data_IF_675437277014
#
_entry.id   IF_675437277014
#
_cell.length_a   1.000
_cell.length_b   1.000
_cell.length_c   1.000
_cell.angle_alpha   90.00
_cell.angle_beta   90.00
_cell.angle_gamma   90.00
#
_symmetry.space_group_name_H-M   'P 1'
#
loop_
_entity.id
_entity.type
_entity.pdbx_description
1 polymer ?
#
# COMPACT_ATOMS: atom_id res chain seq x y z
N UNK A 1 -15.31 -28.30 -40.05
CA UNK A 1 -14.70 -28.53 -39.15
C UNK A 1 -13.94 -26.97 -38.92
N UNK A 2 -14.16 -26.86 -37.15
CA UNK A 2 -14.05 -25.31 -37.54
C UNK A 2 -13.09 -26.15 -36.28
N UNK A 3 -11.42 -25.23 -36.18
CA UNK A 3 -10.75 -25.57 -35.74
C UNK A 3 -10.44 -24.87 -34.52
N UNK A 4 -10.40 -25.50 -33.60
CA UNK A 4 -10.38 -25.28 -32.09
C UNK A 4 -8.50 -24.48 -32.19
N UNK A 5 -8.66 -23.29 -32.51
CA UNK A 5 -7.41 -22.15 -31.98
C UNK A 5 -7.13 -22.65 -30.70
N UNK A 6 -6.13 -22.77 -29.99
CA UNK A 6 -5.67 -22.62 -28.63
C UNK A 6 -5.36 -21.21 -28.32
N UNK A 7 -6.58 -21.11 -27.54
CA UNK A 7 -6.53 -19.31 -26.92
C UNK A 7 -5.34 -19.71 -26.13
N UNK A 8 -3.98 -19.09 -26.34
CA UNK A 8 -3.52 -18.63 -25.36
C UNK A 8 -3.69 -17.65 -24.36
N UNK A 9 -4.70 -17.96 -23.13
CA UNK A 9 -4.94 -17.11 -22.53
C UNK A 9 -4.05 -15.98 -22.40
N UNK A 10 -4.78 -14.95 -22.55
CA UNK A 10 -4.11 -13.64 -22.93
C UNK A 10 -3.75 -12.62 -21.46
N UNK A 11 -2.90 -11.86 -21.25
CA UNK A 11 -2.42 -11.89 -19.83
C UNK A 11 -3.66 -10.90 -19.93
N UNK A 12 -3.87 -11.29 -18.29
CA UNK A 12 -4.84 -9.90 -17.67
C UNK A 12 -4.15 -8.50 -18.11
N UNK A 13 -5.26 -8.00 -18.41
CA UNK A 13 -5.25 -6.23 -18.43
C UNK A 13 -5.17 -5.57 -16.84
N UNK A 14 -4.38 -5.66 -16.31
CA UNK A 14 -3.65 -5.17 -14.84
C UNK A 14 -4.33 -3.49 -14.94
N UNK A 15 -4.78 -3.11 -13.90
CA UNK A 15 -4.50 -1.62 -13.88
C UNK A 15 -4.23 -1.46 -12.77
N UNK A 16 -3.79 -0.24 -12.28
CA UNK A 16 -3.64 0.52 -10.70
C UNK A 16 -3.95 1.65 -10.28
N UNK A 17 -4.69 2.18 -9.35
CA UNK A 17 -4.71 3.56 -8.67
C UNK A 17 -3.95 3.43 -7.64
N UNK A 18 -3.57 5.12 -7.09
CA UNK A 18 -2.39 4.84 -6.20
C UNK A 18 -3.36 5.90 -4.89
N UNK A 19 -2.94 5.70 -3.23
CA UNK A 19 -3.51 6.84 -2.65
C UNK A 19 -2.96 7.33 -1.92
N UNK A 20 -2.58 8.56 -1.92
CA UNK A 20 -1.46 9.91 -1.50
C UNK A 20 -2.58 10.29 0.31
N UNK A 21 -1.72 9.39 1.32
CA UNK A 21 -2.22 10.11 2.12
C UNK A 21 -0.88 11.33 2.61
N UNK A 22 -1.78 12.58 2.95
CA UNK A 22 -1.00 13.90 3.11
C UNK A 22 -1.47 14.72 4.24
N UNK A 23 -0.32 15.05 4.77
CA UNK A 23 -1.63 16.23 5.71
C UNK A 23 -1.22 17.68 5.06
N UNK A 24 -2.13 18.37 5.12
CA UNK A 24 -2.71 19.78 4.33
C UNK A 24 -2.40 20.50 5.29
N UNK A 25 -1.10 21.56 5.36
CA UNK A 25 -1.18 22.74 6.36
C UNK A 25 -1.81 24.09 6.08
N UNK A 26 -1.83 24.99 5.96
CA UNK A 26 -2.04 26.51 5.98
C UNK A 26 -2.19 27.46 6.76
N UNK A 27 -1.64 28.65 6.93
CA UNK A 27 -0.78 29.73 7.55
C UNK A 27 -1.88 30.40 7.21
N UNK A 28 -2.82 31.02 7.89
CA UNK A 28 -3.90 31.84 8.30
C UNK A 28 -3.39 33.43 8.16
N UNK A 29 -2.45 33.57 8.83
CA UNK A 29 -1.88 35.23 8.65
C UNK A 29 -1.21 35.33 7.40
N UNK A 30 -0.42 34.41 6.44
CA UNK A 30 -0.46 34.72 5.14
C UNK A 30 -0.78 35.11 4.22
N UNK A 31 -2.11 34.22 4.25
CA UNK A 31 -3.86 34.69 3.52
C UNK A 31 -4.12 35.72 3.49
N UNK A 32 -4.16 36.19 4.83
CA UNK A 32 -5.00 37.73 5.71
C UNK A 32 -4.13 38.55 4.85
N UNK A 33 -2.47 38.21 5.18
CA UNK A 33 -1.61 39.73 4.73
C UNK A 33 -1.73 39.75 2.93
N UNK A 34 -2.40 38.75 2.77
CA UNK A 34 -2.17 38.97 0.35
C UNK A 34 -3.01 38.62 0.16
N UNK A 35 -4.47 39.99 -0.09
CA UNK A 35 -5.28 40.40 -1.07
C UNK A 35 -5.77 39.25 -1.98
N UNK A 36 -4.43 38.69 -2.69
CA UNK A 36 -4.74 38.45 -3.54
C UNK A 36 -4.74 36.60 -3.71
N UNK A 37 -4.37 36.34 -2.77
CA UNK A 37 -4.84 35.11 -1.90
C UNK A 37 -5.98 34.92 -1.48
N UNK A 38 -7.16 35.96 -1.70
CA UNK A 38 -8.75 35.57 -0.48
C UNK A 38 -9.32 34.51 -1.31
N UNK A 39 -9.01 33.85 -2.51
CA UNK A 39 -9.67 32.60 -2.99
C UNK A 39 -9.39 31.53 -1.82
N UNK A 40 -8.15 30.81 -1.28
CA UNK A 40 -8.22 30.43 0.12
C UNK A 40 -8.66 30.40 1.46
N UNK A 41 -9.66 31.45 0.93
CA UNK A 41 -10.36 31.18 2.21
C UNK A 41 -11.65 30.33 2.29
N UNK A 42 -11.83 29.66 3.23
CA UNK A 42 -12.83 28.53 3.22
C UNK A 42 -14.50 29.04 2.44
N UNK A 43 -14.61 30.71 3.11
CA UNK A 43 -16.07 31.12 2.20
C UNK A 43 -16.09 31.22 1.06
N UNK A 44 -14.51 31.85 0.42
CA UNK A 44 -14.52 31.69 -0.84
C UNK A 44 -14.92 30.59 -2.09
N UNK A 45 -14.65 29.12 -1.44
CA UNK A 45 -14.62 27.51 -1.79
C UNK A 45 -15.60 28.03 -2.50
N UNK A 46 -15.21 27.58 -4.31
CA UNK A 46 -16.50 27.33 -5.11
C UNK A 46 -16.72 25.41 -5.53
N UNK A 47 -17.86 25.13 -5.07
CA UNK A 47 -18.20 23.99 -5.25
C UNK A 47 -18.27 23.47 -6.80
N UNK A 48 -17.10 22.41 -7.02
CA UNK A 48 -17.19 21.99 -8.38
C UNK A 48 -18.96 21.17 -8.55
N UNK A 49 -19.09 20.92 -9.53
CA UNK A 49 -20.66 20.27 -9.98
C UNK A 49 -20.36 18.78 -9.40
N UNK A 50 -19.06 18.02 -9.51
CA UNK A 50 -18.32 16.91 -9.79
C UNK A 50 -18.32 16.85 -8.21
N UNK A 51 -18.09 17.69 -7.26
CA UNK A 51 -17.56 17.46 -5.74
C UNK A 51 -18.69 16.59 -4.92
N UNK A 52 -18.50 15.36 -4.42
CA UNK A 52 -18.89 14.28 -4.02
C UNK A 52 -19.53 14.78 -2.16
N UNK A 53 -20.61 15.69 -2.22
CA UNK A 53 -20.89 15.68 -0.87
C UNK A 53 -22.39 15.32 -0.38
N UNK A 54 -22.97 15.53 0.77
CA UNK A 54 -23.79 14.51 0.88
C UNK A 54 -24.92 15.42 0.54
N UNK A 55 -24.91 16.92 0.94
CA UNK A 55 -25.71 17.64 0.32
C UNK A 55 -25.36 18.98 -0.10
N UNK A 56 -25.72 19.20 -1.35
CA UNK A 56 -24.85 20.62 -1.74
C UNK A 56 -25.49 22.09 -0.80
N UNK A 57 -26.88 21.73 -0.63
CA UNK A 57 -27.37 23.11 0.12
C UNK A 57 -27.11 23.06 0.98
N UNK A 58 -26.08 22.20 2.11
CA UNK A 58 -26.02 22.22 3.89
C UNK A 58 -25.01 21.94 3.56
N UNK A 59 -24.10 21.64 2.67
CA UNK A 59 -22.71 21.67 2.77
C UNK A 59 -21.88 22.94 3.08
N UNK A 60 -21.26 22.99 4.22
CA UNK A 60 -20.63 24.26 4.54
C UNK A 60 -18.62 24.31 4.13
N UNK A 61 -18.61 24.78 3.37
CA UNK A 61 -16.78 24.65 3.53
C UNK A 61 -16.27 25.24 4.79
N UNK A 62 -16.71 26.07 5.54
CA UNK A 62 -16.38 26.72 6.76
C UNK A 62 -16.21 25.98 7.46
N UNK A 63 -16.93 25.03 7.79
CA UNK A 63 -16.91 23.75 8.79
C UNK A 63 -15.36 23.49 9.21
N UNK A 64 -14.94 23.14 10.63
CA UNK A 64 -14.11 23.14 11.03
C UNK A 64 -12.63 21.47 10.15
N UNK A 65 -13.92 20.58 9.73
CA UNK A 65 -13.76 19.16 9.16
C UNK A 65 -13.62 19.98 7.67
N UNK A 66 -14.58 20.81 7.21
CA UNK A 66 -14.30 20.53 5.48
C UNK A 66 -13.36 21.62 5.26
N UNK A 67 -12.85 22.89 6.07
CA UNK A 67 -12.31 23.87 5.58
C UNK A 67 -10.75 23.35 4.75
N UNK A 68 -10.09 22.50 5.32
CA UNK A 68 -8.68 22.25 4.71
C UNK A 68 -8.92 21.23 3.64
N UNK A 69 -9.94 20.36 3.34
CA UNK A 69 -10.35 19.65 2.31
C UNK A 69 -10.71 20.54 1.28
N UNK A 70 -11.51 21.65 1.13
CA UNK A 70 -11.72 22.94 0.06
C UNK A 70 -10.58 23.36 0.05
N UNK A 71 -9.68 23.90 1.11
CA UNK A 71 -8.63 24.58 0.85
C UNK A 71 -7.74 24.13 -0.18
N UNK A 72 -7.59 22.70 0.57
CA UNK A 72 -6.43 21.89 -0.58
C UNK A 72 -6.60 22.02 -2.08
N UNK A 73 -8.07 21.48 -2.28
CA UNK A 73 -9.02 21.11 -3.42
C UNK A 73 -8.79 22.38 -4.32
N UNK A 74 -8.78 23.25 -3.54
CA UNK A 74 -8.57 24.73 -4.46
C UNK A 74 -7.34 25.22 -5.21
N UNK A 75 -6.63 24.68 -3.72
CA UNK A 75 -4.72 25.07 -4.33
C UNK A 75 -4.32 24.02 -5.67
N UNK A 76 -5.01 22.68 -5.53
CA UNK A 76 -4.65 21.50 -6.60
C UNK A 76 -5.23 21.76 -7.60
N UNK A 77 -6.29 22.06 -7.54
CA UNK A 77 -7.44 22.70 -8.83
C UNK A 77 -6.69 24.10 -9.82
N UNK A 78 -6.20 24.91 -9.29
CA UNK A 78 -5.42 26.10 -9.57
C UNK A 78 -4.16 25.88 -10.20
N UNK A 79 -3.53 24.59 -9.64
CA UNK A 79 -2.50 24.19 -10.40
C UNK A 79 -2.81 23.10 -11.41
N UNK A 80 -4.08 22.82 -12.28
CA UNK A 80 -4.41 22.43 -12.89
C UNK A 80 -4.74 20.98 -12.55
N UNK A 81 -4.67 20.61 -11.73
CA UNK A 81 -5.37 19.43 -11.26
C UNK A 81 -6.75 19.03 -11.38
N UNK A 82 -7.10 17.63 -12.24
CA UNK A 82 -9.00 17.93 -12.49
C UNK A 82 -8.94 16.34 -11.37
N UNK A 83 -9.48 17.45 -10.37
CA UNK A 83 -10.10 16.58 -8.90
C UNK A 83 -11.81 16.54 -8.61
N UNK A 84 -12.09 16.20 -8.14
CA UNK A 84 -13.33 16.10 -7.20
C UNK A 84 -13.00 15.72 -5.57
N UNK A 85 -13.73 16.70 -4.64
CA UNK A 85 -13.70 15.82 -3.38
C UNK A 85 -15.08 15.01 -2.77
N UNK A 86 -14.40 14.45 -2.16
CA UNK A 86 -15.62 13.02 -1.07
C UNK A 86 -15.81 13.04 0.51
N UNK A 87 -16.53 13.41 0.33
CA UNK A 87 -16.82 13.49 1.93
C UNK A 87 -16.84 12.01 2.45
N UNK A 88 -18.06 11.54 1.90
CA UNK A 88 -18.13 9.85 1.90
C UNK A 88 -18.01 9.18 1.30
N UNK A 89 -16.98 8.45 1.68
CA UNK A 89 -16.77 7.01 0.57
C UNK A 89 -17.31 6.24 0.03
N UNK A 90 -18.87 6.61 0.11
CA UNK A 90 -19.62 5.12 -0.06
C UNK A 90 -20.08 5.09 -1.18
N UNK A 91 -20.43 6.71 -1.90
CA UNK A 91 -21.01 6.54 -3.00
C UNK A 91 -20.20 5.84 -4.23
N UNK A 92 -20.27 4.86 -5.29
CA UNK A 92 -19.04 4.38 -6.04
C UNK A 92 -19.24 4.85 -7.53
N UNK A 93 -20.35 5.27 -8.00
CA UNK A 93 -20.81 5.22 -9.48
C UNK A 93 -19.73 5.71 -10.46
N UNK A 94 -18.84 6.86 -9.75
CA UNK A 94 -18.06 7.68 -10.75
C UNK A 94 -16.63 7.64 -10.43
N UNK A 95 -15.95 7.34 -9.52
CA UNK A 95 -15.20 7.37 -8.82
C UNK A 95 -13.86 7.16 -8.52
N UNK A 96 -13.29 6.45 -10.23
CA UNK A 96 -12.32 6.29 -10.66
C UNK A 96 -11.79 7.10 -12.31
N UNK A 97 -12.76 7.73 -12.47
CA UNK A 97 -12.19 8.55 -14.00
C UNK A 97 -11.37 10.01 -13.74
N UNK A 98 -11.62 10.40 -12.74
CA UNK A 98 -10.55 11.12 -12.22
C UNK A 98 -9.93 11.06 -10.59
N UNK A 99 -8.95 12.05 -10.38
CA UNK A 99 -8.61 12.17 -8.82
C UNK A 99 -9.75 12.76 -7.88
N UNK A 100 -9.55 12.39 -7.03
CA UNK A 100 -10.87 12.37 -5.80
C UNK A 100 -9.94 12.68 -4.26
N UNK A 101 -9.83 13.96 -3.36
CA UNK A 101 -9.81 14.06 -2.56
C UNK A 101 -10.30 14.13 -1.32
N UNK A 102 -10.22 13.12 -0.29
CA UNK A 102 -10.82 13.04 0.77
C UNK A 102 -10.05 13.23 2.13
N UNK A 103 -10.99 13.38 3.12
CA UNK A 103 -10.26 13.46 4.57
C UNK A 103 -9.82 11.62 4.77
N UNK A 104 -8.19 12.14 5.46
CA UNK A 104 -8.01 10.68 6.26
C UNK A 104 -7.46 10.88 7.41
N UNK A 105 -7.98 10.20 8.60
CA UNK A 105 -8.27 10.68 10.40
C UNK A 105 -6.78 9.81 10.54
N UNK A 106 -6.28 8.53 10.02
CA UNK A 106 -4.92 7.92 9.85
C UNK A 106 -3.64 8.86 9.56
N UNK A 107 -3.43 10.02 9.61
CA UNK A 107 -2.62 11.04 8.76
C UNK A 107 -2.46 11.80 10.31
N UNK A 108 -1.07 11.69 11.14
CA UNK A 108 -0.56 12.54 11.49
C UNK A 108 -0.29 13.73 11.34
N UNK A 109 -1.14 14.90 12.08
CA UNK A 109 -0.68 16.04 11.92
C UNK A 109 0.01 16.71 12.66
N UNK A 110 1.31 17.53 12.82
CA UNK A 110 2.06 18.58 14.27
C UNK A 110 0.92 19.10 14.96
N UNK A 111 1.44 18.79 16.08
CA UNK A 111 0.85 19.31 17.50
C UNK A 111 1.32 20.29 18.10
N UNK A 112 2.73 20.16 17.36
CA UNK A 112 4.08 20.88 18.50
C UNK A 112 5.09 21.67 17.20
N UNK A 113 5.73 22.30 17.89
CA UNK A 113 6.67 23.60 16.91
C UNK A 113 7.68 22.48 16.75
N UNK A 114 8.51 21.63 17.31
CA UNK A 114 9.39 20.37 16.94
C UNK A 114 8.99 19.56 16.21
N UNK A 115 7.65 19.30 16.33
CA UNK A 115 7.11 18.11 14.98
C UNK A 115 6.84 18.77 13.58
N UNK A 116 6.78 20.03 13.50
CA UNK A 116 6.29 21.08 12.32
C UNK A 116 8.33 21.33 11.49
N UNK A 117 9.04 21.43 12.94
CA UNK A 117 10.33 21.93 12.19
C UNK A 117 10.92 20.39 11.61
N UNK A 118 10.78 19.43 12.61
CA UNK A 118 11.15 17.99 12.19
C UNK A 118 11.18 17.53 10.67
N UNK A 119 9.19 17.64 10.74
CA UNK A 119 8.70 17.37 9.59
C UNK A 119 8.61 18.53 8.39
N UNK A 120 9.26 19.41 8.54
CA UNK A 120 9.65 20.63 7.29
C UNK A 120 11.27 20.31 7.15
N UNK A 121 12.01 19.74 7.71
CA UNK A 121 13.89 19.87 7.49
C UNK A 121 14.14 21.51 8.02
N UNK A 122 13.74 21.56 9.32
CA UNK A 122 13.68 23.09 9.60
C UNK A 122 13.15 24.16 9.26
N UNK A 123 12.18 24.45 7.91
CA UNK A 123 12.05 25.03 7.43
C UNK A 123 10.60 26.06 7.89
N UNK A 124 10.24 25.88 8.57
CA UNK A 124 8.88 26.28 9.47
C UNK A 124 9.10 25.81 10.98
N UNK A 125 9.13 26.96 11.90
CA UNK A 125 9.84 26.75 13.39
C UNK A 125 8.92 26.69 13.93
N UNK A 126 7.21 26.95 14.13
CA UNK A 126 6.07 27.10 14.65
C UNK A 126 4.86 27.33 13.89
N UNK A 127 3.98 26.32 14.77
CA UNK A 127 2.79 26.33 14.45
C UNK A 127 1.72 26.85 14.43
N UNK A 128 1.74 27.95 15.57
CA UNK A 128 1.09 29.06 15.68
C UNK A 128 -0.34 29.76 14.69
N UNK A 129 0.45 29.84 13.45
CA UNK A 129 -0.67 30.48 12.69
C UNK A 129 -0.81 29.24 11.23
N UNK A 130 -0.39 27.95 11.59
CA UNK A 130 -0.85 27.00 10.47
C UNK A 130 -2.27 26.04 11.32
N UNK A 131 -2.87 25.54 10.48
CA UNK A 131 -3.59 24.77 10.56
C UNK A 131 -3.56 23.58 9.35
N UNK A 132 -3.87 22.24 9.86
CA UNK A 132 -3.29 20.85 9.27
C UNK A 132 -4.82 20.05 9.20
N UNK A 133 -4.62 19.46 7.98
CA UNK A 133 -5.72 18.76 7.75
C UNK A 133 -5.04 17.53 7.35
N UNK A 134 -5.62 16.11 7.54
CA UNK A 134 -5.15 15.25 7.61
C UNK A 134 -6.33 14.57 6.23
N UNK A 135 -5.37 14.54 5.25
CA UNK A 135 -6.25 14.17 3.69
C UNK A 135 -5.34 12.90 2.86
N UNK A 136 -6.57 12.37 2.18
CA UNK A 136 -6.10 10.90 0.92
C UNK A 136 -6.55 11.84 -0.53
N UNK A 137 -5.37 11.49 -1.20
CA UNK A 137 -5.66 11.72 -2.78
C UNK A 137 -5.55 11.03 -3.68
N UNK A 138 -6.81 10.10 -4.04
CA UNK A 138 -6.73 9.22 -4.96
C UNK A 138 -6.84 9.36 -6.14
N UNK A 139 -5.90 8.50 -7.18
CA UNK A 139 -5.95 8.53 -8.29
C UNK A 139 -6.96 7.67 -8.90
N UNK A 140 -7.43 8.52 -10.18
CA UNK A 140 -8.24 7.61 -11.60
C UNK A 140 -7.16 6.46 -11.54
N UNK A 141 -8.14 4.92 -11.92
CA UNK A 141 -7.54 3.74 -12.44
C UNK A 141 -6.79 4.07 -13.70
N UNK A 142 -5.69 3.43 -13.56
CA UNK A 142 -4.79 3.76 -14.45
C UNK A 142 -4.40 2.28 -14.99
N UNK A 143 -3.62 2.47 -15.95
CA UNK A 143 -3.52 1.27 -17.10
C UNK A 143 -1.61 0.54 -16.37
N UNK A 144 -1.81 -0.20 -15.68
CA UNK A 144 -0.56 -0.71 -15.33
C UNK A 144 0.87 -0.74 -16.64
N UNK A 145 1.87 -0.91 -15.61
CA UNK A 145 3.39 -0.91 -16.76
C UNK A 145 3.37 -2.12 -17.73
N UNK A 146 3.59 -1.91 -18.96
CA UNK A 146 4.08 -2.85 -19.79
C UNK A 146 5.55 -3.65 -19.37
N UNK A 147 5.79 -4.95 -18.64
CA UNK A 147 6.92 -5.32 -18.31
C UNK A 147 7.92 -5.28 -19.51
N UNK A 148 7.35 -5.44 -20.29
CA UNK A 148 8.18 -5.92 -21.58
C UNK A 148 8.69 -4.37 -22.39
N UNK A 149 7.86 -3.44 -22.02
CA UNK A 149 7.99 -2.09 -22.76
C UNK A 149 9.38 -1.77 -22.64
N UNK A 150 10.48 -1.12 -23.78
CA UNK A 150 12.14 -0.66 -23.14
C UNK A 150 11.71 0.71 -22.20
N UNK A 151 10.51 1.54 -21.88
CA UNK A 151 10.26 3.03 -21.42
C UNK A 151 9.17 2.43 -20.57
N UNK A 152 9.22 1.46 -20.02
CA UNK A 152 7.63 1.04 -19.13
C UNK A 152 7.70 2.17 -17.81
N UNK A 153 8.45 3.28 -17.55
CA UNK A 153 8.01 4.44 -16.68
C UNK A 153 7.99 5.43 -17.10
N UNK A 154 7.86 5.39 -18.25
CA UNK A 154 7.32 7.24 -19.00
C UNK A 154 5.95 6.92 -20.11
N UNK A 155 4.76 5.86 -19.90
CA UNK A 155 4.08 5.76 -19.92
C UNK A 155 2.20 6.95 -19.67
N UNK A 156 1.68 7.17 -20.06
CA UNK A 156 0.55 7.88 -20.39
C UNK A 156 -0.14 8.01 -18.65
N UNK A 157 -0.48 6.90 -17.97
CA UNK A 157 -0.44 6.95 -16.79
C UNK A 157 0.51 7.36 -15.30
N UNK A 158 1.89 7.36 -16.03
CA UNK A 158 2.94 7.84 -14.90
C UNK A 158 3.30 9.30 -15.60
N UNK A 159 2.95 9.61 -16.60
CA UNK A 159 3.22 11.31 -16.79
C UNK A 159 1.83 12.39 -15.61
N UNK A 160 0.89 11.73 -15.96
CA UNK A 160 -0.02 12.43 -15.08
C UNK A 160 -0.06 12.04 -13.14
N UNK A 161 0.38 10.86 -13.21
CA UNK A 161 0.82 10.78 -11.80
C UNK A 161 2.21 11.97 -11.54
N UNK A 162 2.94 12.10 -12.20
CA UNK A 162 4.12 13.28 -12.23
C UNK A 162 3.88 14.09 -12.34
N UNK A 163 2.19 15.10 -12.97
CA UNK A 163 2.00 16.22 -13.13
C UNK A 163 1.79 16.16 -11.51
N UNK A 164 0.82 15.65 -10.75
CA UNK A 164 -0.12 15.80 -9.42
C UNK A 164 1.23 15.91 -8.14
N UNK A 165 2.02 14.78 -8.74
CA UNK A 165 3.38 14.85 -7.74
C UNK A 165 4.02 16.06 -7.39
N UNK A 166 3.96 16.94 -9.17
CA UNK A 166 5.04 18.17 -9.04
C UNK A 166 4.29 19.45 -8.49
N UNK A 167 3.00 19.00 -8.63
CA UNK A 167 2.31 20.46 -7.66
C UNK A 167 2.40 20.02 -6.15
N UNK A 168 2.73 18.84 -5.63
CA UNK A 168 2.63 18.49 -4.29
C UNK A 168 4.06 18.77 -3.72
N UNK A 169 4.79 18.28 -4.54
CA UNK A 169 6.59 18.90 -3.83
C UNK A 169 6.90 20.44 -4.31
N UNK A 170 6.27 20.67 -5.16
CA UNK A 170 6.52 22.13 -5.24
C UNK A 170 6.24 22.64 -4.28
N UNK A 171 4.52 22.66 -3.28
CA UNK A 171 4.27 23.18 -2.42
C UNK A 171 5.53 22.84 -0.99
N UNK A 172 6.12 21.42 -1.13
CA UNK A 172 6.55 21.34 -0.24
C UNK A 172 7.96 22.02 -0.46
N UNK A 173 8.34 22.09 -1.25
CA UNK A 173 10.27 23.16 -1.42
C UNK A 173 9.96 24.29 -0.94
N UNK A 174 8.73 25.17 -1.15
CA UNK A 174 8.87 26.68 -0.77
C UNK A 174 8.03 27.04 0.47
N UNK A 175 8.77 27.86 0.95
CA UNK A 175 8.38 28.62 2.09
C UNK A 175 7.74 29.65 2.61
N UNK A 176 7.52 30.16 1.18
CA UNK A 176 7.03 31.92 1.16
C UNK A 176 5.21 31.45 0.93
N UNK A 177 5.30 30.08 0.39
CA UNK A 177 3.72 29.49 0.17
C UNK A 177 3.14 30.08 1.20
N UNK A 178 1.65 30.10 1.23
CA UNK A 178 0.57 30.38 2.47
C UNK A 178 0.33 29.18 2.96
N UNK A 179 0.35 27.80 2.03
CA UNK A 179 -0.10 26.81 2.74
C UNK A 179 1.38 25.66 2.15
N UNK A 180 1.28 24.47 2.56
CA UNK A 180 2.08 22.82 2.36
C UNK A 180 1.69 22.17 2.19
N UNK A 181 2.22 20.88 1.92
CA UNK A 181 1.61 19.76 1.80
C UNK A 181 2.67 18.83 2.49
N UNK A 182 2.23 17.85 3.87
CA UNK A 182 3.58 17.37 4.28
C UNK A 182 3.40 15.66 4.04
N UNK A 183 4.28 14.96 3.19
CA UNK A 183 4.47 13.23 3.12
C UNK A 183 5.60 12.96 3.47
N UNK A 184 5.64 12.93 5.03
CA UNK A 184 7.02 12.27 5.56
C UNK A 184 6.64 10.80 6.40
N UNK A 185 7.38 9.61 6.61
CA UNK A 185 6.70 8.50 6.59
C UNK A 185 6.19 8.56 7.94
N UNK A 186 6.46 9.60 9.30
CA UNK A 186 5.95 9.49 10.42
C UNK A 186 4.52 10.04 10.41
N UNK A 187 3.95 10.33 9.34
CA UNK A 187 2.65 11.80 9.04
C UNK A 187 1.49 11.08 7.85
N UNK A 188 2.44 10.41 7.05
CA UNK A 188 1.56 10.03 5.80
C UNK A 188 2.51 8.72 5.64
N UNK A 189 1.17 8.47 4.50
CA UNK A 189 1.33 6.70 3.34
C UNK A 189 1.16 7.01 1.97
N UNK A 190 1.34 5.93 1.16
CA UNK A 190 1.14 5.58 0.17
C UNK A 190 0.56 4.30 -0.49
N UNK A 191 -0.44 3.84 -0.96
CA UNK A 191 -0.96 2.89 -1.37
C UNK A 191 -0.83 2.51 -2.58
N UNK A 192 -0.98 1.66 -3.01
CA UNK A 192 -0.87 1.14 -4.95
C UNK A 192 -1.85 -0.14 -4.95
N UNK A 193 -3.50 -0.07 -5.65
CA UNK A 193 -4.22 -1.14 -5.30
C UNK A 193 -4.03 -1.63 -6.73
N UNK A 194 -3.60 -2.53 -7.19
CA UNK A 194 -3.89 -3.45 -8.55
C UNK A 194 -5.02 -3.76 -8.62
N UNK A 195 -5.43 -4.08 -9.74
CA UNK A 195 -7.00 -4.62 -10.07
C UNK A 195 -6.90 -5.17 -11.91
N UNK A 196 -7.96 -5.33 -12.07
CA UNK A 196 -8.50 -5.55 -13.72
C UNK A 196 -9.20 -3.86 -14.49
N UNK A 197 -8.70 -4.23 -15.74
CA UNK A 197 -9.71 -3.30 -16.24
C UNK A 197 -10.67 -3.30 -16.08
N UNK A 198 -11.61 -2.15 -15.68
CA UNK A 198 -12.95 -2.39 -15.59
C UNK A 198 -14.04 -2.90 -16.76
N UNK A 199 -15.25 -3.50 -16.92
CA UNK A 199 -16.05 -3.91 -18.23
C UNK A 199 -16.73 -2.58 -18.48
N UNK A 200 -17.10 -2.82 -19.76
CA UNK A 200 -17.87 -2.01 -20.54
C UNK A 200 -18.65 -0.61 -19.80
N UNK A 201 -19.41 -1.10 -18.73
CA UNK A 201 -20.18 -0.26 -18.05
C UNK A 201 -19.31 0.44 -16.90
N UNK A 202 -17.79 0.43 -16.82
CA UNK A 202 -16.86 0.40 -15.52
C UNK A 202 -17.11 -0.39 -14.04
N UNK A 203 -17.93 -1.41 -14.92
CA UNK A 203 -18.25 -2.45 -13.51
C UNK A 203 -16.46 -2.94 -13.06
N UNK A 204 -16.69 -2.78 -12.19
CA UNK A 204 -15.22 -3.56 -11.46
C UNK A 204 -15.13 -5.32 -11.39
N UNK A 205 -14.19 -5.70 -12.19
CA UNK A 205 -13.60 -7.06 -12.26
C UNK A 205 -13.28 -8.01 -11.16
N UNK A 206 -13.89 -9.03 -11.14
CA UNK A 206 -12.61 -9.96 -10.43
C UNK A 206 -11.40 -10.60 -10.63
N UNK A 207 -10.27 -10.28 -9.98
CA UNK A 207 -8.88 -11.20 -10.45
C UNK A 207 -9.44 -12.43 -10.34
N UNK A 208 -9.02 -13.62 -10.98
CA UNK A 208 -9.19 -15.11 -10.88
C UNK A 208 -8.62 -15.35 -9.79
N UNK A 209 -9.14 -16.10 -8.84
CA UNK A 209 -8.77 -16.83 -7.41
C UNK A 209 -7.38 -17.58 -7.63
N UNK A 210 -7.29 -18.61 -8.66
CA UNK A 210 -5.66 -18.74 -8.51
C UNK A 210 -4.62 -17.75 -8.35
N UNK A 211 -4.66 -16.76 -9.10
CA UNK A 211 -3.87 -15.71 -9.46
C UNK A 211 -3.65 -15.26 -8.27
N UNK A 212 -4.70 -14.61 -7.37
CA UNK A 212 -5.15 -14.56 -5.84
C UNK A 212 -4.08 -15.02 -5.04
N UNK A 213 -4.28 -16.63 -5.06
CA UNK A 213 -3.73 -17.56 -3.88
C UNK A 213 -2.18 -17.28 -4.26
N UNK A 214 -1.38 -17.37 -5.41
CA UNK A 214 -0.52 -17.34 -5.97
C UNK A 214 0.52 -15.58 -5.43
N UNK A 215 -0.28 -14.77 -5.69
CA UNK A 215 0.25 -13.40 -5.17
C UNK A 215 0.02 -13.39 -3.04
N UNK A 216 -0.96 -13.94 -2.51
CA UNK A 216 -0.89 -14.22 -0.62
C UNK A 216 0.21 -14.80 -0.78
N UNK A 217 0.55 -16.20 -1.17
CA UNK A 217 1.63 -16.83 -1.25
C UNK A 217 2.89 -15.95 -0.78
N UNK A 218 2.97 -15.54 -2.14
CA UNK A 218 4.52 -14.72 -2.46
C UNK A 218 4.61 -13.89 -1.78
N UNK A 219 3.16 -13.49 -1.04
CA UNK A 219 3.09 -11.92 0.10
C UNK A 219 3.67 -11.95 0.77
N UNK A 220 3.19 -13.60 2.29
CA UNK A 220 3.47 -13.77 2.97
C UNK A 220 5.05 -14.29 3.24
N UNK A 221 5.60 -15.43 1.87
CA UNK A 221 6.65 -16.21 2.05
C UNK A 221 8.18 -15.34 1.99
N UNK A 222 7.61 -13.89 0.97
CA UNK A 222 8.65 -12.93 1.21
C UNK A 222 8.62 -11.97 1.79
N UNK A 223 7.71 -11.56 2.71
CA UNK A 223 7.00 -10.55 3.16
C UNK A 223 8.20 -9.97 3.89
N UNK A 224 9.75 -10.73 4.72
CA UNK A 224 10.85 -10.32 5.41
C UNK A 224 11.12 -9.51 4.60
N UNK A 225 11.53 -10.06 2.97
CA UNK A 225 12.42 -9.60 2.39
C UNK A 225 11.86 -8.11 1.48
N UNK A 226 10.35 -8.51 1.30
CA UNK A 226 9.67 -6.98 0.89
C UNK A 226 9.92 -6.14 1.68
N UNK A 227 9.79 -6.11 3.35
CA UNK A 227 9.85 -5.52 4.57
C UNK A 227 11.18 -4.60 4.28
N UNK A 228 12.30 -5.15 3.89
CA UNK A 228 13.67 -4.60 3.47
C UNK A 228 13.95 -3.65 2.68
N UNK A 229 12.44 -3.68 1.89
CA UNK A 229 12.33 -2.16 0.47
C UNK A 229 12.27 -0.93 0.76
N UNK A 230 11.47 -0.78 2.36
CA UNK A 230 10.65 0.22 2.86
C UNK A 230 11.25 0.68 3.90
N UNK A 231 11.08 2.20 4.48
CA UNK A 231 11.13 2.86 5.14
C UNK A 231 10.85 1.96 6.68
N UNK A 232 11.98 2.13 7.61
CA UNK A 232 11.79 1.54 8.67
C UNK A 232 10.21 1.66 9.52
N UNK A 233 9.95 2.90 9.49
CA UNK A 233 8.65 3.26 9.84
C UNK A 233 7.78 2.36 9.38
N UNK A 234 7.64 1.65 8.27
CA UNK A 234 6.99 0.90 7.79
C UNK A 234 6.87 -0.80 8.14
N UNK A 235 7.40 -0.88 8.97
CA UNK A 235 7.95 -2.38 9.75
C UNK A 235 7.36 -2.60 10.72
N UNK A 236 6.30 -2.33 11.24
CA UNK A 236 5.04 -2.29 12.04
C UNK A 236 5.76 -2.37 13.69
N UNK A 237 7.02 -1.74 13.95
CA UNK A 237 7.44 -1.16 14.88
C UNK A 237 6.55 -1.15 15.99
N UNK A 238 6.30 -1.07 17.00
CA UNK A 238 5.24 -0.39 18.39
C UNK A 238 5.92 1.03 18.42
N UNK A 239 5.19 1.66 18.54
CA UNK A 239 5.06 3.49 18.76
C UNK A 239 5.87 4.05 17.14
N UNK A 240 5.60 3.32 15.52
CA UNK A 240 5.43 3.93 14.54
C UNK A 240 3.89 3.72 14.05
N UNK A 241 3.65 4.84 13.46
CA UNK A 241 1.94 5.25 12.51
C UNK A 241 1.85 4.16 12.46
N UNK A 242 2.44 3.16 11.33
CA UNK A 242 2.10 1.92 11.00
C UNK A 242 1.34 0.67 11.99
N UNK A 243 1.87 1.00 13.16
CA UNK A 243 1.78 -0.57 14.56
C UNK A 243 -0.14 -0.76 14.11
N UNK A 244 -0.71 0.46 13.97
CA UNK A 244 -2.40 0.38 13.96
C UNK A 244 -2.93 0.52 12.28
N UNK A 245 -2.10 0.13 11.68
CA UNK A 245 -2.14 0.69 10.40
C UNK A 245 -2.33 -0.48 8.96
N UNK A 246 -0.87 -0.92 9.92
CA UNK A 246 -0.50 -2.31 8.45
C UNK A 246 0.43 -3.30 9.39
N UNK A 247 -0.05 -4.34 9.90
CA UNK A 247 0.69 -5.15 10.25
C UNK A 247 1.46 -6.15 9.42
N UNK A 248 2.13 -7.18 9.98
CA UNK A 248 2.29 -8.43 9.28
C UNK A 248 0.88 -9.34 8.75
N UNK A 249 1.45 -9.66 7.28
CA UNK A 249 0.21 -10.38 6.76
C UNK A 249 0.32 -11.93 7.47
N UNK A 250 1.43 -12.33 7.63
CA UNK A 250 2.19 -13.73 8.72
C UNK A 250 1.40 -13.49 10.13
N UNK A 251 0.73 -12.30 10.77
CA UNK A 251 -0.15 -12.36 11.57
C UNK A 251 -1.35 -13.10 11.13
N UNK A 252 -2.02 -13.33 10.62
CA UNK A 252 -3.30 -14.01 9.95
C UNK A 252 -3.00 -15.24 10.27
N UNK A 253 -1.83 -15.98 10.17
CA UNK A 253 -1.51 -17.54 10.47
C UNK A 253 -1.06 -17.87 11.81
N UNK A 254 -0.58 -16.71 12.66
CA UNK A 254 -0.73 -17.14 13.99
C UNK A 254 -2.19 -17.12 14.55
N UNK A 255 -3.46 -16.27 14.02
CA UNK A 255 -4.31 -16.08 14.98
C UNK A 255 -5.12 -17.32 14.59
N UNK A 256 -5.41 -17.91 13.67
CA UNK A 256 -6.24 -19.05 13.61
C UNK A 256 -6.48 -20.10 14.10
N UNK A 257 -5.80 -20.64 14.70
CA UNK A 257 -6.14 -21.88 15.89
C UNK A 257 -6.12 -20.83 17.07
N UNK A 258 -6.21 -19.66 17.18
CA UNK A 258 -6.31 -18.91 18.50
C UNK A 258 -7.68 -17.70 18.27
N UNK A 259 -8.42 -18.14 17.38
CA UNK A 259 -9.70 -17.23 17.39
C UNK A 259 -10.37 -16.65 18.75
N UNK A 260 -10.26 -17.34 19.81
CA UNK A 260 -10.30 -16.88 21.59
C UNK A 260 -9.73 -16.18 22.30
N UNK A 261 -8.36 -16.61 21.92
CA UNK A 261 -7.57 -15.47 22.71
C UNK A 261 -6.95 -14.12 21.97
N UNK A 262 -7.63 -13.65 23.14
CA UNK A 262 -7.01 -11.91 23.18
C UNK A 262 -5.29 -12.09 23.55
N UNK A 263 -4.74 -12.48 23.76
CA UNK A 263 -3.05 -12.40 23.48
C UNK A 263 -2.59 -11.87 22.69
N UNK A 264 -1.56 -10.41 22.93
CA UNK A 264 -1.19 -10.25 22.10
C UNK A 264 0.25 -10.84 21.26
N UNK A 265 -0.38 -10.99 19.93
CA UNK A 265 0.83 -11.57 19.04
C UNK A 265 2.00 -11.43 18.82
N UNK A 266 2.97 -11.67 19.56
CA UNK A 266 4.29 -11.94 20.24
C UNK A 266 4.78 -12.73 18.66
N UNK A 267 5.38 -11.61 18.08
CA UNK A 267 6.64 -11.63 16.80
C UNK A 267 7.86 -12.04 17.44
N UNK A 268 7.96 -12.13 18.73
CA UNK A 268 9.21 -12.56 19.64
C UNK A 268 9.00 -14.23 19.90
N UNK A 269 10.61 -14.66 20.15
CA UNK A 269 10.92 -15.64 20.93
C UNK A 269 9.74 -16.53 21.77
N UNK A 270 9.13 -15.78 22.28
CA UNK A 270 7.59 -16.05 22.86
C UNK A 270 6.50 -16.25 21.91
N UNK A 271 6.76 -16.10 21.33
CA UNK A 271 5.41 -16.32 20.04
C UNK A 271 4.99 -17.51 19.62
N UNK A 272 4.20 -17.62 18.42
CA UNK A 272 3.59 -18.80 17.87
C UNK A 272 5.20 -18.08 16.32
N UNK A 273 5.45 -19.86 16.33
CA UNK A 273 6.36 -19.90 15.25
C UNK A 273 5.61 -19.43 13.73
N UNK A 274 5.80 -19.03 12.89
CA UNK A 274 5.17 -18.83 11.53
C UNK A 274 5.37 -20.50 10.47
N UNK A 275 4.32 -21.15 10.73
CA UNK A 275 4.72 -22.55 10.06
C UNK A 275 3.96 -21.76 8.38
N UNK A 276 5.48 -21.71 7.54
CA UNK A 276 4.89 -21.94 5.78
C UNK A 276 4.09 -22.93 5.45
N UNK A 277 4.07 -24.24 5.72
CA UNK A 277 3.48 -25.26 5.28
C UNK A 277 2.20 -24.75 5.30
N UNK A 278 1.69 -24.76 6.48
CA UNK A 278 0.88 -24.58 7.20
C UNK A 278 -0.14 -23.44 6.21
N UNK A 279 0.28 -22.46 6.49
CA UNK A 279 0.30 -21.23 5.79
C UNK A 279 -0.30 -21.10 4.13
N UNK A 280 0.38 -21.93 3.13
CA UNK A 280 0.59 -22.51 1.96
C UNK A 280 -0.94 -23.73 1.62
N UNK A 281 -0.83 -24.07 2.46
CA UNK A 281 -2.24 -25.33 2.98
C UNK A 281 -3.57 -24.20 2.74
N UNK A 282 -3.45 -23.21 3.73
CA UNK A 282 -4.79 -22.42 4.16
C UNK A 282 -5.00 -21.95 2.60
N UNK A 283 -3.56 -21.18 2.22
CA UNK A 283 -4.13 -19.99 1.10
C UNK A 283 -4.34 -21.05 0.26
N UNK A 284 -3.96 -22.33 -0.30
CA UNK A 284 -4.57 -22.77 -1.42
C UNK A 284 -5.59 -23.46 -1.51
N UNK A 285 -5.97 -23.81 -0.09
CA UNK A 285 -7.44 -24.30 0.45
C UNK A 285 -8.44 -23.70 0.71
N UNK A 286 -7.86 -22.22 0.14
CA UNK A 286 -9.40 -21.47 0.26
C UNK A 286 -9.86 -22.26 -0.89
N UNK A 287 -11.46 -21.86 -1.36
CA UNK A 287 -12.16 -22.01 -2.50
C UNK A 287 -12.99 -20.75 -3.13
N UNK A 288 -13.17 -19.90 -2.61
CA UNK A 288 -13.61 -18.42 -2.99
C UNK A 288 -12.75 -17.33 -2.24
N UNK A 289 -12.74 -16.35 -3.40
CA UNK A 289 -12.56 -14.92 -2.81
C UNK A 289 -12.38 -14.41 -1.85
N UNK A 290 -13.83 -14.64 -1.10
CA UNK A 290 -14.27 -14.50 0.06
C UNK A 290 -13.29 -15.03 1.30
N UNK A 291 -12.72 -16.23 1.16
CA UNK A 291 -12.58 -17.23 2.12
C UNK A 291 -11.48 -17.11 2.02
N UNK A 292 -10.02 -16.60 0.83
CA UNK A 292 -8.94 -16.28 0.99
C UNK A 292 -8.85 -14.31 1.49
N UNK A 293 -9.75 -13.52 1.55
CA UNK A 293 -9.94 -12.36 1.86
C UNK A 293 -9.91 -12.58 3.47
N UNK A 294 -11.03 -13.64 3.82
CA UNK A 294 -10.84 -13.76 5.46
C UNK A 294 -9.67 -14.75 5.97
N UNK A 295 -8.45 -15.10 5.35
CA UNK A 295 -7.43 -15.86 5.29
C UNK A 295 -6.68 -14.47 5.35
N UNK A 296 -6.34 -13.70 4.45
CA UNK A 296 -5.68 -13.55 4.32
C UNK A 296 -5.56 -11.51 5.50
N UNK A 297 -6.98 -11.23 5.75
CA UNK A 297 -7.02 -9.91 5.96
C UNK A 297 -7.24 -9.65 7.48
N UNK A 298 -7.32 -10.73 8.31
CA UNK A 298 -8.37 -11.09 9.62
C UNK A 298 -9.78 -10.76 9.17
N UNK A 299 -10.95 -12.00 9.96
CA UNK A 299 -12.30 -11.45 9.86
C UNK A 299 -12.23 -10.08 10.95
N UNK A 300 -12.70 -9.28 10.35
CA UNK A 300 -12.48 -8.19 11.45
C UNK A 300 -13.85 -8.74 12.39
N UNK A 301 -13.35 -8.34 13.68
CA UNK A 301 -13.88 -8.65 14.63
C UNK A 301 -15.75 -7.42 14.88
N UNK A 302 -16.85 -8.13 15.01
CA UNK A 302 -17.74 -7.15 14.78
C UNK A 302 -17.72 -6.20 15.82
N UNK A 303 -17.21 -6.38 16.64
CA UNK A 303 -17.24 -4.85 17.82
C UNK A 303 -15.59 -4.49 17.44
N UNK A 304 -14.83 -4.27 16.20
CA UNK A 304 -13.58 -3.84 15.63
C UNK A 304 -13.47 -3.72 14.24
N UNK A 305 -14.32 -3.18 13.46
CA UNK A 305 -14.40 -2.86 12.30
C UNK A 305 -12.87 -2.44 11.53
N UNK A 306 -11.85 -1.96 12.52
CA UNK A 306 -11.07 -1.48 12.22
C UNK A 306 -9.83 -2.54 11.96
N UNK A 307 -9.36 -3.65 11.82
CA UNK A 307 -8.67 -4.94 11.63
C UNK A 307 -8.49 -4.74 10.27
N UNK A 308 -8.19 -3.35 9.14
CA UNK A 308 -8.14 -3.72 8.22
C UNK A 308 -6.24 -3.72 7.98
N UNK A 309 -5.66 -4.03 8.85
CA UNK A 309 -4.25 -3.56 9.00
C UNK A 309 -3.39 -4.87 9.01
N UNK A 310 -2.98 -4.80 7.64
CA UNK A 310 -2.26 -5.71 6.97
C UNK A 310 -1.66 -4.65 5.66
N UNK A 311 0.07 -4.98 4.95
CA UNK A 311 0.83 -4.44 4.53
C UNK A 311 0.13 -5.10 3.41
N UNK A 312 -0.47 -5.79 3.03
CA UNK A 312 -0.74 -6.09 1.34
C UNK A 312 -2.49 -6.49 2.23
N UNK A 313 -3.21 -5.61 1.62
CA UNK A 313 -4.47 -6.25 2.12
C UNK A 313 -5.53 -6.80 0.77
N UNK A 314 -6.37 -7.87 1.45
CA UNK A 314 -6.94 -8.57 0.47
C UNK A 314 -8.32 -8.41 0.51
N UNK A 315 -8.81 -7.23 1.97
CA UNK A 315 -10.24 -6.50 1.98
C UNK A 315 -10.97 -6.23 0.30
N UNK A 316 -10.40 -6.11 -0.47
CA UNK A 316 -11.36 -5.21 -1.16
C UNK A 316 -11.35 -6.45 -3.08
N UNK A 317 -10.99 -7.58 -2.54
CA UNK A 317 -11.23 -8.41 -3.37
C UNK A 317 -12.36 -9.03 -3.56
N UNK A 318 -13.56 -9.19 -2.24
CA UNK A 318 -14.83 -9.71 -2.20
C UNK A 318 -15.60 -8.88 -1.26
N UNK A 319 -17.11 -8.88 -1.33
CA UNK A 319 -18.29 -8.07 -0.68
C UNK A 319 -18.38 -8.76 0.80
N UNK A 320 -18.13 -7.64 1.58
CA UNK A 320 -18.77 -7.63 2.93
C UNK A 320 -20.16 -7.49 3.07
N UNK A 321 -20.88 -8.08 3.91
CA UNK A 321 -22.11 -8.37 4.14
C UNK A 321 -22.67 -7.24 4.32
N UNK A 322 -23.53 -6.66 3.90
CA UNK A 322 -23.83 -4.77 4.48
C UNK A 322 -22.78 -3.50 3.95
N UNK A 323 -21.81 -4.02 2.86
CA UNK A 323 -21.25 -2.89 2.30
C UNK A 323 -21.92 -2.69 1.19
N UNK A 324 -20.83 -1.49 0.36
CA UNK A 324 -20.91 -1.38 -1.14
C UNK A 324 -20.39 -2.08 -2.03
N UNK A 325 -20.13 -2.65 -3.40
CA UNK A 325 -19.54 -3.76 -3.87
C UNK A 325 -18.28 -3.07 -3.96
N UNK A 326 -17.54 -4.16 -3.91
CA UNK A 326 -15.88 -4.06 -3.48
C UNK A 326 -15.09 -3.60 -5.16
N UNK A 327 -14.35 -2.91 -4.62
CA UNK A 327 -13.25 -1.96 -5.98
C UNK A 327 -12.27 -3.45 -6.88
N UNK A 328 -12.83 -4.39 -5.81
CA UNK A 328 -11.98 -5.74 -6.73
C UNK A 328 -10.53 -5.66 -6.98
N UNK A 329 -9.60 -4.96 -5.86
CA UNK A 329 -8.24 -4.87 -5.72
C UNK A 329 -8.04 -5.45 -4.82
N UNK A 330 -6.27 -5.50 -5.04
CA UNK A 330 -5.55 -5.68 -3.72
C UNK A 330 -4.98 -4.32 -3.96
N UNK A 331 -4.75 -3.98 -2.05
CA UNK A 331 -4.46 -2.90 -1.72
C UNK A 331 -2.81 -3.04 -1.14
N UNK A 332 -1.63 -2.18 -1.60
CA UNK A 332 -0.28 -2.56 -1.27
C UNK A 332 -0.07 -1.06 -0.65
N UNK A 333 0.03 -1.39 0.66
CA UNK A 333 0.35 -0.20 1.86
C UNK A 333 1.71 0.04 1.95
N UNK A 334 2.32 1.32 1.81
CA UNK A 334 3.37 1.77 2.07
C UNK A 334 3.34 3.15 3.08
N UNK A 335 2.83 2.86 4.44
CA UNK A 335 3.45 3.68 4.95
C UNK A 335 4.35 4.58 5.34
N UNK A 336 4.83 4.75 3.91
CA UNK A 336 6.38 5.95 3.81
C UNK A 336 6.17 6.77 2.77
N UNK A 337 4.79 7.74 3.21
CA UNK A 337 4.61 8.74 2.02
C UNK A 337 5.55 9.13 1.77
N UNK A 338 5.69 9.76 0.16
CA UNK A 338 6.59 10.04 -0.99
C UNK A 338 5.96 11.11 -1.79
N UNK A 339 6.74 12.08 -2.36
CA UNK A 339 5.77 12.73 -3.55
C UNK A 339 7.37 12.59 -4.21
N UNK A 340 8.51 11.89 -3.89
CA UNK A 340 9.26 11.58 -5.24
C UNK A 340 8.71 10.43 -6.37
N UNK A 341 8.50 10.86 -7.70
CA UNK A 341 8.10 10.68 -8.60
C UNK A 341 8.69 9.05 -9.01
N UNK A 342 9.83 9.02 -8.79
CA UNK A 342 10.90 7.66 -9.05
C UNK A 342 10.22 7.01 -8.10
N UNK A 343 10.57 7.05 -7.01
CA UNK A 343 9.80 6.31 -5.71
C UNK A 343 8.86 5.77 -6.10
N UNK A 344 7.97 6.79 -6.25
CA UNK A 344 6.50 6.23 -6.62
C UNK A 344 6.23 5.08 -7.84
N UNK A 345 6.90 5.42 -9.33
CA UNK A 345 7.03 4.57 -9.96
C UNK A 345 7.74 3.45 -10.28
N UNK A 346 8.76 3.58 -9.54
CA UNK A 346 9.23 2.01 -8.59
C UNK A 346 7.98 1.14 -8.04
N UNK A 347 7.47 1.88 -7.33
CA UNK A 347 6.69 0.99 -6.16
C UNK A 347 5.48 0.55 -6.82
N UNK A 348 5.19 1.32 -7.98
CA UNK A 348 3.82 0.82 -9.18
C UNK A 348 4.08 -0.40 -9.69
N UNK A 349 5.24 -0.10 -9.85
CA UNK A 349 6.33 -1.34 -11.47
C UNK A 349 6.40 -2.31 -10.18
N UNK A 350 6.92 -2.61 -9.02
CA UNK A 350 7.06 -3.41 -8.10
C UNK A 350 5.96 -4.80 -7.98
N UNK A 351 4.93 -3.94 -7.60
CA UNK A 351 3.79 -4.60 -7.17
C UNK A 351 2.88 -5.05 -8.04
N UNK A 352 2.97 -4.31 -9.12
CA UNK A 352 2.24 -4.93 -10.44
C UNK A 352 3.11 -6.34 -11.52
N UNK A 353 4.43 -5.64 -10.80
CA UNK A 353 5.29 -6.92 -11.74
C UNK A 353 5.35 -8.30 -10.05
N UNK A 354 4.68 -8.07 -8.45
CA UNK A 354 4.54 -8.84 -8.22
C UNK A 354 3.23 -9.88 -8.99
N UNK A 355 2.40 -9.07 -9.11
CA UNK A 355 0.73 -9.76 -9.27
C UNK A 355 1.07 -10.36 -11.09
N UNK A 356 1.83 -9.70 -11.92
CA UNK A 356 2.48 -10.38 -13.11
C UNK A 356 2.90 -12.00 -12.64
N UNK A 357 4.01 -11.94 -11.74
CA UNK A 357 4.32 -12.89 -11.11
C UNK A 357 3.55 -14.15 -11.00
N UNK A 358 2.59 -13.88 -9.87
CA UNK A 358 1.37 -14.81 -9.27
C UNK A 358 0.67 -14.94 -10.79
N UNK A 359 0.06 -13.86 -11.77
CA UNK A 359 0.06 -14.94 -12.85
C UNK A 359 0.43 -15.71 -13.62
N UNK A 360 1.76 -15.62 -14.00
CA UNK A 360 2.61 -16.48 -14.44
C UNK A 360 2.84 -17.92 -13.56
N UNK A 361 2.64 -17.63 -12.48
CA UNK A 361 2.42 -19.01 -11.15
C UNK A 361 1.32 -19.61 -11.66
N UNK A 362 -0.05 -18.57 -11.61
CA UNK A 362 -1.26 -19.49 -11.64
C UNK A 362 -1.50 -20.41 -13.21
N UNK A 363 -0.78 -19.56 -13.86
CA UNK A 363 -0.72 -20.40 -15.50
C UNK A 363 0.44 -21.17 -15.87
N UNK A 364 1.23 -21.66 -15.08
CA UNK A 364 2.40 -22.76 -15.07
C UNK A 364 1.79 -23.75 -15.22
N UNK A 365 1.61 -24.91 -15.99
CA UNK A 365 1.36 -26.34 -15.68
C UNK A 365 2.16 -26.84 -14.26
N UNK A 366 0.99 -27.06 -14.07
CA UNK A 366 1.62 -28.28 -12.80
C UNK A 366 2.63 -29.37 -12.84
N UNK A 367 4.19 -29.49 -12.31
CA UNK A 367 4.86 -30.55 -12.80
C UNK A 367 3.53 -32.13 -12.19
N UNK A 368 3.75 -32.67 -13.30
CA UNK A 368 3.31 -33.94 -13.15
C UNK A 368 4.48 -34.72 -12.14
N UNK A 369 3.59 -35.55 -10.54
CA UNK A 369 4.83 -35.80 -9.95
C UNK A 369 4.84 -37.37 -11.00
N UNK A 370 5.78 -38.32 -10.92
CA UNK A 370 5.62 -39.51 -10.90
C UNK A 370 5.16 -40.61 -10.34
N UNK A 371 4.53 -40.95 -10.77
CA UNK A 371 3.09 -41.95 -10.21
C UNK A 371 3.74 -43.12 -9.09
N UNK A 372 5.34 -43.22 -9.05
CA UNK A 372 5.71 -44.00 -7.70
C UNK A 372 6.25 -42.87 -7.03
N UNK A 373 6.41 -41.71 -7.06
CA UNK A 373 6.80 -40.54 -5.40
C UNK A 373 5.51 -40.35 -4.65
N UNK A 374 5.51 -41.64 -3.74
CA UNK A 374 4.97 -41.01 -3.02
C UNK A 374 5.35 -40.38 -2.10
N UNK A 375 5.10 -39.11 -1.97
CA UNK A 375 5.86 -38.05 -0.95
C UNK A 375 5.61 -38.03 -0.17
N UNK A 376 7.46 -38.82 0.91
CA UNK A 376 6.95 -39.03 2.28
C UNK A 376 6.25 -37.46 3.40
N UNK A 377 5.65 -36.77 2.66
CA UNK A 377 5.48 -35.68 3.55
C UNK A 377 3.67 -35.51 3.26
N UNK A 378 3.32 -36.69 2.51
CA UNK A 378 1.49 -36.18 2.75
C UNK A 378 0.97 -35.16 1.91
N UNK A 379 1.81 -34.25 1.34
CA UNK A 379 1.95 -32.84 0.48
C UNK A 379 0.98 -33.26 -1.19
N UNK A 380 -0.05 -33.41 -0.76
CA UNK A 380 -0.81 -33.46 -1.89
C UNK A 380 -1.44 -32.31 -3.41
N UNK A 381 -0.85 -31.61 -3.15
CA UNK A 381 -1.60 -29.82 -3.87
C UNK A 381 -0.41 -29.62 -4.99
N UNK A 382 -0.42 -29.96 -5.93
CA UNK A 382 0.07 -29.81 -7.27
C UNK A 382 0.83 -28.54 -7.43
N UNK A 383 0.35 -27.68 -6.70
CA UNK A 383 0.84 -26.02 -6.88
C UNK A 383 2.01 -25.95 -5.91
N UNK A 384 2.02 -26.97 -4.66
CA UNK A 384 3.51 -26.54 -4.09
C UNK A 384 4.43 -26.85 -4.58
N UNK A 385 4.40 -28.01 -5.85
CA UNK A 385 5.70 -28.08 -6.66
C UNK A 385 6.49 -27.10 -7.65
N UNK A 386 5.50 -25.70 -7.71
CA UNK A 386 5.90 -24.53 -8.04
C UNK A 386 6.93 -23.70 -7.53
N UNK A 387 6.63 -24.14 -6.27
CA UNK A 387 7.37 -23.33 -4.86
C UNK A 387 8.82 -24.19 -4.11
N UNK A 388 9.04 -25.45 -4.45
CA UNK A 388 9.80 -26.68 -3.77
C UNK A 388 10.65 -25.88 -3.10
N UNK A 389 11.69 -25.52 -3.94
CA UNK A 389 13.03 -24.54 -3.27
C UNK A 389 12.71 -23.41 -2.23
N UNK A 390 11.63 -22.78 -2.42
CA UNK A 390 11.12 -21.99 -1.58
C UNK A 390 10.86 -22.63 -0.09
N UNK A 391 9.85 -23.77 -0.46
CA UNK A 391 9.44 -24.56 0.82
C UNK A 391 10.19 -25.14 1.78
N UNK A 392 10.82 -25.92 0.88
CA UNK A 392 12.58 -26.85 1.70
C UNK A 392 13.48 -26.19 1.67
N UNK A 393 13.91 -24.78 1.58
CA UNK A 393 14.76 -24.69 2.03
C UNK A 393 14.99 -23.88 3.26
N UNK A 394 15.87 -24.37 4.01
CA UNK A 394 16.52 -23.65 5.69
C UNK A 394 16.78 -22.73 5.56
N UNK A 395 17.16 -21.84 4.67
CA UNK A 395 17.85 -20.89 4.49
C UNK A 395 17.14 -19.44 4.44
N UNK A 396 17.29 -18.52 5.19
CA UNK A 396 16.68 -17.19 4.76
C UNK A 396 16.47 -16.77 3.66
N UNK A 397 15.25 -16.44 3.23
CA UNK A 397 14.61 -16.12 2.12
C UNK A 397 15.72 -14.47 1.47
N UNK A 398 16.08 -14.21 -0.11
CA UNK A 398 16.72 -13.42 -0.16
C UNK A 398 16.38 -12.45 -1.38
N UNK A 399 16.76 -11.28 -1.39
CA UNK A 399 16.56 -10.64 -2.58
C UNK A 399 16.47 -10.93 -4.11
N UNK A 400 17.66 -11.93 -4.22
CA UNK A 400 17.80 -12.74 -4.96
C UNK A 400 16.50 -13.28 -5.50
N UNK A 401 16.19 -14.33 -4.62
CA UNK A 401 15.07 -15.40 -5.07
C UNK A 401 13.64 -14.70 -4.99
N UNK A 402 13.14 -13.40 -4.50
CA UNK A 402 12.43 -12.79 -4.59
C UNK A 402 12.76 -12.12 -6.13
N UNK A 403 13.55 -11.55 -6.23
CA UNK A 403 13.86 -10.99 -8.32
C UNK A 403 14.08 -11.39 -9.40
N UNK A 404 14.75 -12.96 -8.81
CA UNK A 404 14.62 -14.24 -9.67
C UNK A 404 12.96 -14.33 -10.05
N UNK A 405 12.49 -14.87 -8.68
CA UNK A 405 10.76 -15.16 -8.55
C UNK A 405 9.87 -13.94 -9.76
N UNK A 406 10.19 -12.91 -9.65
CA UNK A 406 9.87 -11.98 -10.38
C UNK A 406 10.26 -11.23 -11.95
N UNK A 407 11.46 -12.34 -11.88
CA UNK A 407 12.09 -12.21 -13.63
C UNK A 407 12.38 -10.02 -13.55
N UNK A 408 12.75 -9.39 -12.26
CA UNK A 408 12.78 -8.31 -12.58
C UNK A 408 13.69 -7.96 -13.61
N UNK A 409 14.03 -6.50 -13.91
CA UNK A 409 14.98 -6.22 -14.54
C UNK A 409 16.34 -5.64 -13.94
N UNK A 410 17.67 -5.93 -13.91
CA UNK A 410 18.92 -5.65 -13.66
C UNK A 410 18.59 -3.93 -13.11
N UNK A 411 18.56 -3.75 -13.73
CA UNK A 411 18.20 -1.75 -13.40
C UNK A 411 17.33 -1.39 -12.61
N UNK A 412 16.51 -2.58 -12.50
CA UNK A 412 15.09 -2.73 -10.89
C UNK A 412 15.56 -2.96 -10.02
N UNK A 413 16.43 -3.23 -10.03
CA UNK A 413 16.92 -4.92 -8.81
C UNK A 413 18.35 -4.04 -8.08
N UNK A 414 19.07 -2.83 -8.58
CA UNK A 414 19.89 -2.09 -8.91
C UNK A 414 19.00 -1.19 -7.41
N UNK A 415 17.85 -0.73 -8.42
CA UNK A 415 16.93 0.43 -7.29
C UNK A 415 16.32 -0.57 -6.05
N UNK A 416 16.20 -1.44 -6.07
CA UNK A 416 15.91 -1.69 -4.47
C UNK A 416 16.64 -2.49 -3.72
N UNK A 417 17.82 -2.70 -4.33
CA UNK A 417 18.76 -3.25 -3.69
C UNK A 417 19.82 -1.95 -3.18
N UNK A 418 19.99 -0.95 -3.56
CA UNK A 418 20.41 0.49 -3.13
C UNK A 418 19.89 1.07 -1.98
N UNK A 419 18.38 0.38 -2.19
CA UNK A 419 17.13 1.50 -1.52
C UNK A 419 16.89 0.43 -0.22
N UNK A 420 17.13 -0.91 -0.24
CA UNK A 420 17.67 -2.05 0.78
C UNK A 420 18.76 -1.48 1.95
N UNK A 421 19.69 -1.61 1.18
CA UNK A 421 21.22 -1.05 1.69
C UNK A 421 21.04 0.41 2.43
N UNK A 422 20.15 1.15 1.74
CA UNK A 422 19.99 3.25 2.53
C UNK A 422 19.34 2.78 3.78
N UNK A 423 18.37 1.76 3.91
CA UNK A 423 17.71 1.38 4.87
C UNK A 423 17.77 0.39 5.90
N UNK A 424 19.06 -0.07 5.94
CA UNK A 424 20.30 -0.70 6.90
C UNK A 424 21.28 0.27 7.55
N UNK A 425 21.62 1.49 6.31
CA UNK A 425 22.45 2.41 7.34
C UNK A 425 22.27 2.72 8.67
N UNK A 426 23.82 3.05 9.32
CA UNK A 426 23.31 3.58 10.48
C UNK A 426 22.55 5.30 10.65
N UNK A 427 22.17 5.73 9.31
CA UNK A 427 21.08 6.45 9.39
C UNK A 427 19.61 6.61 10.24
N UNK A 428 19.00 4.92 10.27
CA UNK A 428 17.67 4.15 11.02
C UNK A 428 18.13 3.35 11.59
N UNK A 429 19.33 3.64 12.38
CA UNK A 429 19.66 2.46 13.83
C UNK A 429 18.80 2.66 14.88
N UNK A 430 18.18 3.95 15.18
CA UNK A 430 16.90 4.13 15.82
C UNK A 430 15.85 3.42 16.23
N UNK A 431 15.24 3.12 15.15
CA UNK A 431 14.15 1.95 14.70
C UNK A 431 14.65 0.52 15.07
N UNK A 432 15.78 0.01 15.26
CA UNK A 432 16.26 -1.34 15.04
C UNK A 432 16.36 -1.43 16.64
N UNK A 433 15.86 -0.78 17.60
CA UNK A 433 15.44 -0.62 19.32
C UNK A 433 13.91 -1.20 19.59
N UNK A 434 13.33 -0.67 18.34
CA UNK A 434 12.24 -1.29 18.88
C UNK A 434 11.58 -2.65 18.31
N UNK A 435 10.58 -3.25 19.11
CA UNK A 435 9.80 -4.33 18.31
C UNK A 435 8.84 -4.49 18.27
N UNK A 436 8.29 -5.13 17.18
CA UNK A 436 6.71 -5.55 16.72
C UNK A 436 5.95 -5.50 18.06
N UNK A 437 6.53 -6.38 18.78
CA UNK A 437 5.06 -6.57 20.19
C UNK A 437 4.86 -5.51 20.72
N UNK A 438 2.77 -5.68 21.37
CA UNK A 438 3.03 -4.93 22.58
C UNK A 438 2.47 -5.54 23.67
N UNK A 439 2.83 -4.77 24.96
CA UNK A 439 3.89 -4.39 25.02
C UNK A 439 5.24 -4.71 25.18
N UNK A 440 6.46 -3.99 24.62
CA UNK A 440 7.48 -4.56 24.48
C UNK A 440 7.88 -5.69 25.12
N UNK A 441 7.62 -6.67 24.01
CA UNK A 441 8.29 -8.15 25.01
C UNK A 441 9.45 -8.01 25.42
N UNK A 442 10.38 -8.59 26.85
CA UNK A 442 11.42 -9.04 26.93
C UNK A 442 12.20 -10.01 26.41
N UNK A 443 11.29 -11.04 25.57
CA UNK A 443 12.08 -11.93 24.97
C UNK A 443 12.53 -11.26 23.57
N UNK A 444 13.63 -11.81 23.13
CA UNK A 444 14.63 -11.35 21.87
C UNK A 444 13.66 -11.61 20.91
N UNK A 445 13.55 -10.31 20.54
CA UNK A 445 12.83 -9.71 19.26
C UNK A 445 13.19 -11.23 18.44
N UNK A 446 12.51 -12.11 17.76
CA UNK A 446 12.10 -12.99 16.66
C UNK A 446 11.95 -11.81 15.73
N UNK A 447 12.59 -11.57 14.39
CA UNK A 447 12.14 -10.58 13.58
C UNK A 447 11.74 -11.65 12.73
N UNK A 448 10.17 -11.24 12.56
CA UNK A 448 9.62 -11.60 11.13
C UNK A 448 10.53 -10.97 9.51
N UNK A 449 10.72 -10.13 10.02
CA UNK A 449 12.41 -10.12 8.88
C UNK A 449 13.53 -10.57 9.36
N UNK A 450 14.05 -11.82 9.42
CA UNK A 450 15.19 -12.19 9.88
C UNK A 450 16.59 -11.65 9.22
N UNK A 451 16.43 -10.92 8.12
CA UNK A 451 17.69 -10.51 7.53
C UNK A 451 18.50 -9.24 7.85
N UNK A 452 18.56 -9.21 9.40
CA UNK A 452 18.75 -8.05 9.96
C UNK A 452 20.17 -8.36 11.25
N UNK A 453 20.31 -9.06 11.40
CA UNK A 453 22.01 -9.23 12.24
C UNK A 453 22.81 -8.45 11.97
N UNK A 454 23.12 -8.04 12.21
CA UNK A 454 24.75 -6.87 12.06
C UNK A 454 25.41 -7.19 11.62
N UNK A 455 25.90 -6.87 10.43
CA UNK A 455 26.60 -7.69 9.41
C UNK A 455 26.43 -8.13 8.43
N UNK A 456 24.98 -8.75 8.20
CA UNK A 456 24.26 -9.23 7.13
C UNK A 456 23.90 -8.30 6.12
N UNK A 457 25.44 -8.94 4.96
CA UNK A 457 25.50 -7.92 4.06
C UNK A 457 24.28 -7.99 2.83
N UNK A 458 23.57 -7.20 2.63
CA UNK A 458 22.83 -7.50 1.23
C UNK A 458 23.16 -8.30 -0.02
N UNK A 459 23.57 -9.35 -0.04
CA UNK A 459 24.01 -10.03 -1.26
C UNK A 459 23.23 -9.06 -2.33
N UNK A 460 24.25 -8.99 -3.62
CA UNK A 460 24.20 -7.93 -4.89
C UNK A 460 23.16 -9.21 -5.37
N UNK A 461 22.13 -9.24 -6.09
CA UNK A 461 21.05 -10.06 -6.55
C UNK A 461 20.88 -9.76 -7.76
N UNK A 462 22.15 -10.23 -8.53
CA UNK A 462 22.01 -10.41 -10.30
C UNK A 462 22.99 -10.94 -10.13
#
# INVERSE_FOLDING_TARGET
MATSGESGAGLLALTFGVELELAFGISRLKVIRRPHLEYLFPQNYQLDPMDQVDDHEKFDPTDHENRGLCQAATVLRREGVDLAIKINPKDDDDLFQRWSLTHEKANICPAADWEIESYTDHRVRRLWDLQFSGLELISPIMQAPDMKAKQVLEGGSFQELEKVLKVIDFAQCHTDLPWMFLSKPQTSGFHVHVGLQPDEDWGPVDIPLEVLRHLAWIVVVFEDVVSLLHHPERRGFWMTKIYDHACSNRRAFLDINLRRVKTHLHTCDSGLVYDRYDAFNQIFGSRSHRELRDIMSNEPDADNPAYRNTFVNFYNISTTRGHPEPIRTVEFRQHCGTTDPTEVKEWVYFVTSLMRTAERKANEPTPTLPANDVSPSGLTSPQKLKYCDILNSKEKRTLKELFDLMELPVERRRYWWSRAQEYQSPKYEEYWKYGTCHPVCVGHVTRDAEGWAEGEVIAQPW
#
